data_IF_003930768291
#
_entry.id   IF_003930768291
#
_cell.length_a   1.000
_cell.length_b   1.000
_cell.length_c   1.000
_cell.angle_alpha   90.00
_cell.angle_beta   90.00
_cell.angle_gamma   90.00
#
_symmetry.space_group_name_H-M   'P 1'
#
loop_
_entity.id
_entity.type
_entity.pdbx_description
1 polymer ?
#
# COMPACT_ATOMS: atom_id res chain seq x y z
N UNK A 1 0.96 -10.73 -17.52
CA UNK A 1 -0.37 -10.64 -16.60
C UNK A 1 0.04 -9.36 -15.43
N UNK A 2 -1.21 -8.66 -15.43
CA UNK A 2 -0.79 -7.87 -14.07
C UNK A 2 -0.73 -8.30 -13.05
N UNK A 3 -0.85 -7.65 -12.18
CA UNK A 3 -0.38 -8.19 -10.60
C UNK A 3 -0.99 -7.00 -9.77
N UNK A 4 -2.22 -7.36 -9.01
CA UNK A 4 -3.51 -6.82 -8.57
C UNK A 4 -2.87 -6.66 -6.58
N UNK A 5 -3.18 -5.43 -5.61
CA UNK A 5 -2.81 -5.64 -4.21
C UNK A 5 -3.86 -6.04 -3.71
N UNK A 6 -4.26 -7.29 -2.65
CA UNK A 6 -5.05 -7.45 -1.72
C UNK A 6 -4.66 -6.98 -0.55
N UNK A 7 -5.42 -5.53 0.36
CA UNK A 7 -5.17 -5.20 1.23
C UNK A 7 -5.74 -4.71 2.54
N UNK A 8 -5.71 -5.66 3.63
CA UNK A 8 -6.62 -4.74 4.36
C UNK A 8 -6.30 -4.67 5.34
N UNK A 9 -6.86 -3.21 6.76
CA UNK A 9 -6.42 -2.71 7.63
C UNK A 9 -6.85 -3.52 8.82
N UNK A 10 -6.22 -4.02 9.57
CA UNK A 10 -6.05 -4.40 11.32
C UNK A 10 -5.64 -2.97 12.32
N UNK A 11 -6.48 -3.43 13.50
CA UNK A 11 -6.13 -2.82 14.72
C UNK A 11 -6.25 -3.02 16.11
N UNK A 12 -5.00 -3.23 16.89
CA UNK A 12 -5.45 -3.99 17.34
C UNK A 12 -5.46 -3.46 19.21
N UNK A 13 -6.84 -4.46 19.23
CA UNK A 13 -7.85 -3.72 20.80
C UNK A 13 -7.86 -5.25 21.57
N UNK A 14 -7.42 -4.29 22.81
CA UNK A 14 -8.48 -5.23 24.13
C UNK A 14 -9.69 -5.41 24.19
N UNK A 15 -10.12 -6.79 23.61
CA UNK A 15 -11.30 -7.17 24.21
C UNK A 15 -11.56 -8.93 25.54
N UNK A 16 -12.30 -8.60 25.68
CA UNK A 16 -12.59 -9.39 27.37
C UNK A 16 -11.13 -9.40 27.69
N UNK A 17 -10.30 -7.92 28.00
CA UNK A 17 -8.75 -8.28 28.49
C UNK A 17 -7.92 -9.20 27.89
N UNK A 18 -8.42 -9.35 26.44
CA UNK A 18 -7.27 -10.21 25.66
C UNK A 18 -7.53 -9.32 24.23
N UNK A 19 -6.21 -9.25 24.00
CA UNK A 19 -5.36 -8.40 22.80
C UNK A 19 -5.99 -9.37 21.66
N UNK A 20 -7.09 -8.45 20.88
CA UNK A 20 -6.85 -9.17 19.54
C UNK A 20 -6.76 -7.92 18.26
N UNK A 21 -6.48 -8.30 16.95
CA UNK A 21 -6.54 -7.55 15.82
C UNK A 21 -8.00 -7.68 15.12
N UNK A 22 -8.45 -6.99 14.82
CA UNK A 22 -9.68 -6.66 13.96
C UNK A 22 -9.46 -5.95 12.54
N UNK A 23 -10.35 -6.22 12.31
CA UNK A 23 -10.53 -5.49 10.21
C UNK A 23 -11.19 -4.38 10.87
N UNK A 24 -10.70 -3.44 10.60
CA UNK A 24 -11.38 -1.58 10.42
C UNK A 24 -11.67 -1.44 9.02
N UNK A 25 -11.65 -1.82 8.30
CA UNK A 25 -12.35 -1.44 6.79
C UNK A 25 -13.72 -1.47 6.49
N UNK A 26 -14.04 -0.29 5.96
CA UNK A 26 -15.47 0.23 5.66
C UNK A 26 -15.30 -1.21 4.64
N UNK A 27 -16.75 -1.51 4.52
CA UNK A 27 -17.94 -2.61 3.63
C UNK A 27 -18.60 -1.75 3.09
N UNK A 28 -18.90 -1.66 1.81
CA UNK A 28 -19.95 -1.22 0.95
C UNK A 28 -20.72 -2.64 0.27
N UNK A 29 -21.55 -2.18 -0.31
CA UNK A 29 -22.84 -2.91 -1.21
C UNK A 29 -21.76 -3.48 -2.67
N UNK A 30 -21.40 -4.82 -2.71
CA UNK A 30 -20.83 -5.13 -3.78
C UNK A 30 -21.49 -4.79 -5.15
N UNK A 31 -21.23 -4.00 -6.06
CA UNK A 31 -22.06 -3.76 -7.14
C UNK A 31 -22.52 -4.99 -8.29
N UNK A 32 -21.75 -5.83 -8.04
CA UNK A 32 -21.42 -7.06 -8.96
C UNK A 32 -21.96 -8.41 -8.48
N UNK A 33 -22.51 -8.33 -7.12
CA UNK A 33 -23.55 -9.49 -6.46
C UNK A 33 -24.20 -9.83 -7.13
N UNK A 34 -25.08 -10.47 -7.85
CA UNK A 34 -25.82 -11.46 -8.00
C UNK A 34 -26.98 -12.46 -7.53
N UNK A 35 -27.86 -11.33 -6.80
CA UNK A 35 -28.91 -12.77 -5.94
C UNK A 35 -29.13 -14.44 -6.95
N UNK A 36 -28.82 -15.09 -6.52
CA UNK A 36 -28.83 -16.62 -6.96
C UNK A 36 -28.01 -16.87 -7.84
N UNK A 37 -27.28 -16.20 -7.80
CA UNK A 37 -25.69 -16.93 -8.91
C UNK A 37 -24.68 -16.88 -7.56
N UNK A 38 -24.92 -15.83 -6.86
CA UNK A 38 -23.41 -15.55 -5.76
C UNK A 38 -23.81 -16.23 -4.10
N UNK A 39 -23.37 -16.24 -3.61
CA UNK A 39 -23.16 -16.89 -1.95
C UNK A 39 -23.03 -15.46 -1.31
N UNK A 40 -24.38 -15.73 -0.24
CA UNK A 40 -24.73 -14.37 0.57
C UNK A 40 -23.54 -13.19 1.20
N UNK A 41 -22.48 -13.79 0.96
CA UNK A 41 -21.25 -13.52 1.97
C UNK A 41 -20.50 -12.73 1.02
N UNK A 42 -20.69 -12.61 -0.55
CA UNK A 42 -20.27 -11.81 -1.36
C UNK A 42 -21.28 -9.91 -1.77
N UNK A 43 -21.82 -10.13 -0.74
CA UNK A 43 -22.82 -9.43 -1.03
C UNK A 43 -22.53 -7.85 -0.64
N UNK A 44 -21.70 -7.96 0.24
CA UNK A 44 -20.97 -6.59 0.91
C UNK A 44 -18.66 -7.17 0.55
N UNK A 45 -18.73 -5.78 -0.36
CA UNK A 45 -17.38 -6.11 -0.40
C UNK A 45 -16.10 -4.82 0.64
N UNK A 46 -15.47 -4.85 0.95
CA UNK A 46 -13.83 -4.43 1.69
C UNK A 46 -14.12 -3.45 0.74
N UNK A 47 -13.90 -1.84 1.04
CA UNK A 47 -13.44 -0.30 0.60
C UNK A 47 -12.18 -0.58 1.51
N UNK A 48 -10.96 -1.12 0.59
CA UNK A 48 -9.56 -0.98 1.03
C UNK A 48 -9.02 0.56 1.28
N UNK A 49 -8.47 0.81 1.39
CA UNK A 49 -7.63 2.16 1.81
C UNK A 49 -6.84 2.01 0.76
N UNK A 50 -6.36 0.87 0.05
CA UNK A 50 -5.23 1.12 -1.57
C UNK A 50 -5.95 0.18 -2.37
N UNK A 51 -6.31 0.21 -3.43
CA UNK A 51 -6.44 -0.92 -4.69
C UNK A 51 -5.51 -0.27 -5.56
N UNK A 52 -4.51 0.52 -5.86
CA UNK A 52 -3.93 0.91 -7.03
C UNK A 52 -3.13 -0.18 -7.31
N UNK A 53 -2.80 -0.22 -8.73
CA UNK A 53 -1.49 -0.96 -9.19
C UNK A 53 -0.21 -0.06 -9.33
N UNK A 54 0.52 -0.10 -8.46
CA UNK A 54 1.99 0.73 -8.18
C UNK A 54 2.78 -0.83 -8.40
N UNK A 55 3.86 -0.87 -8.99
CA UNK A 55 4.31 -2.28 -8.83
C UNK A 55 5.75 -1.81 -8.12
N UNK A 56 6.27 -0.39 -7.96
CA UNK A 56 7.03 0.09 -6.96
C UNK A 56 6.82 -0.36 -5.93
N UNK A 57 5.35 0.42 -5.15
CA UNK A 57 4.75 0.32 -3.75
C UNK A 57 5.05 -1.44 -3.50
N UNK A 58 4.51 -2.14 -4.47
CA UNK A 58 4.72 -3.62 -4.53
C UNK A 58 6.11 -3.85 -4.14
N UNK A 59 7.15 -3.58 -4.67
CA UNK A 59 8.37 -3.81 -4.78
C UNK A 59 8.74 -3.64 -2.99
N UNK A 60 8.18 -1.97 -2.84
CA UNK A 60 8.65 -1.86 -0.92
C UNK A 60 8.19 -2.85 -0.24
N UNK A 61 6.98 -3.15 -0.17
CA UNK A 61 5.75 -3.73 0.70
C UNK A 61 6.50 -5.19 0.66
N UNK A 62 6.43 -5.93 -0.17
CA UNK A 62 7.02 -7.13 -0.47
C UNK A 62 7.96 -8.00 -1.41
N UNK A 63 8.56 -7.30 -2.48
CA UNK A 63 10.06 -7.46 -2.93
C UNK A 63 8.86 -7.83 -4.54
N UNK A 64 7.59 -7.79 -4.50
CA UNK A 64 6.48 -8.19 -5.67
C UNK A 64 6.80 -7.26 -7.00
N UNK A 65 7.54 -7.84 -8.16
CA UNK A 65 7.77 -7.01 -9.40
C UNK A 65 8.97 -5.99 -9.20
N UNK A 66 9.41 -6.23 -7.89
CA UNK A 66 10.74 -5.75 -7.79
C UNK A 66 12.03 -5.52 -8.99
N UNK A 67 12.47 -4.32 -9.08
CA UNK A 67 13.82 -4.35 -10.05
C UNK A 67 14.36 -4.13 -9.11
N UNK A 68 14.62 -3.34 -7.45
CA UNK A 68 15.78 -2.30 -6.89
C UNK A 68 16.24 -3.54 -5.99
N UNK A 69 15.37 -4.58 -5.60
CA UNK A 69 15.44 -5.29 -4.48
C UNK A 69 15.82 -4.35 -2.94
N UNK A 70 14.39 -3.29 -2.87
CA UNK A 70 14.95 -2.21 -1.97
C UNK A 70 13.43 -2.68 -0.83
N UNK A 71 13.00 -4.37 -0.93
CA UNK A 71 11.36 -3.76 -0.02
C UNK A 71 11.79 -3.66 1.64
N UNK A 72 10.64 -3.69 2.00
CA UNK A 72 10.97 -3.28 3.84
C UNK A 72 11.50 -4.90 4.07
N UNK A 73 10.41 -6.24 3.87
CA UNK A 73 11.17 -7.08 4.39
C UNK A 73 10.49 -8.24 3.05
N UNK A 74 11.51 -9.65 3.34
CA UNK A 74 10.50 -10.68 2.30
C UNK A 74 9.16 -11.09 3.01
N UNK A 75 8.25 -11.26 2.27
CA UNK A 75 7.14 -11.68 2.73
C UNK A 75 7.04 -12.73 3.59
N UNK A 76 6.44 -12.30 4.89
CA UNK A 76 6.18 -13.12 6.20
C UNK A 76 5.06 -14.27 6.42
N UNK A 77 4.63 -14.25 5.14
CA UNK A 77 2.48 -15.12 5.69
C UNK A 77 1.78 -14.36 6.18
N UNK A 78 0.45 -14.96 6.38
CA UNK A 78 -0.26 -14.60 6.85
C UNK A 78 -0.06 -14.65 8.63
N UNK A 79 -0.09 -13.71 9.43
CA UNK A 79 -0.27 -13.30 10.34
C UNK A 79 -0.69 -14.27 11.46
N UNK A 80 -0.20 -15.35 12.62
CA UNK A 80 -1.14 -16.27 13.26
C UNK A 80 -2.31 -15.97 13.63
N UNK A 81 -2.20 -14.54 14.25
CA UNK A 81 -3.45 -13.54 14.85
C UNK A 81 -4.07 -12.36 14.02
N UNK A 82 -4.52 -13.08 12.33
CA UNK A 82 -5.34 -12.62 11.79
C UNK A 82 -6.62 -12.60 12.47
N UNK A 83 -7.03 -11.39 11.78
CA UNK A 83 -8.44 -11.52 11.85
C UNK A 83 -9.59 -12.50 11.28
N UNK A 84 -10.64 -12.90 11.70
CA UNK A 84 -11.07 -13.92 10.45
C UNK A 84 -11.56 -13.24 9.67
N UNK A 85 -12.08 -11.97 9.52
CA UNK A 85 -12.57 -11.52 8.03
C UNK A 85 -11.55 -11.59 7.65
N UNK A 86 -10.26 -11.22 7.30
CA UNK A 86 -9.12 -11.09 6.63
C UNK A 86 -8.40 -11.99 6.19
N UNK A 87 -8.63 -13.15 7.35
CA UNK A 87 -8.05 -14.99 6.94
C UNK A 87 -9.18 -15.30 5.40
N UNK A 88 -10.88 -14.77 6.16
CA UNK A 88 -11.59 -15.18 5.30
C UNK A 88 -11.56 -14.68 3.86
N UNK A 89 -11.13 -13.86 3.61
CA UNK A 89 -10.68 -13.07 2.44
C UNK A 89 -9.83 -13.21 1.82
N UNK A 90 -8.30 -13.91 2.28
CA UNK A 90 -7.32 -14.40 2.15
C UNK A 90 -7.66 -15.78 1.26
N UNK A 91 -8.23 -16.61 2.07
CA UNK A 91 -8.47 -18.46 1.85
C UNK A 91 -9.65 -18.39 0.49
N UNK A 92 -10.47 -17.21 -0.05
CA UNK A 92 -11.42 -17.39 -0.97
C UNK A 92 -9.80 -16.96 -1.86
N UNK A 93 -9.00 -16.78 -2.66
CA UNK A 93 -7.73 -16.74 -2.99
C UNK A 93 -7.45 -17.78 -2.99
N UNK A 94 -7.15 -18.74 -2.28
CA UNK A 94 -6.29 -20.12 -2.73
C UNK A 94 -4.95 -19.85 -2.66
N UNK A 95 -4.91 -20.69 -4.05
CA UNK A 95 -3.85 -20.72 -4.76
C UNK A 95 -3.39 -19.23 -5.78
N UNK A 96 -4.26 -18.72 -5.91
CA UNK A 96 -4.02 -17.50 -6.85
C UNK A 96 -3.29 -16.22 -6.13
N UNK A 97 -3.77 -16.09 -4.91
CA UNK A 97 -3.03 -15.53 -3.58
C UNK A 97 -1.96 -16.10 -3.25
N UNK A 98 -0.79 -14.44 -3.89
CA UNK A 98 0.92 -14.91 -3.12
C UNK A 98 1.33 -14.12 -2.59
N UNK A 99 2.31 -14.40 -1.97
CA UNK A 99 3.35 -13.33 -1.37
C UNK A 99 2.85 -12.71 -0.13
N UNK A 100 1.95 -13.41 0.93
CA UNK A 100 1.09 -12.83 1.94
C UNK A 100 2.14 -12.23 2.78
N UNK A 101 1.92 -10.69 3.52
CA UNK A 101 2.65 -10.32 4.61
C UNK A 101 1.79 -9.56 5.13
N UNK A 102 2.46 -8.68 6.09
CA UNK A 102 1.77 -7.62 6.77
C UNK A 102 2.89 -6.64 7.24
N UNK A 103 2.50 -5.49 7.67
CA UNK A 103 3.62 -3.97 8.56
C UNK A 103 2.85 -3.57 8.91
N UNK A 104 3.30 -2.73 9.89
CA UNK A 104 2.73 -2.24 10.80
C UNK A 104 3.15 -0.45 10.55
N UNK A 105 2.27 0.86 10.77
CA UNK A 105 2.31 1.85 10.53
C UNK A 105 3.59 2.44 11.19
N UNK A 106 4.22 1.53 12.14
CA UNK A 106 5.83 2.16 12.56
C UNK A 106 6.76 1.33 11.40
N UNK A 107 6.90 0.30 10.66
CA UNK A 107 7.40 -0.27 10.30
C UNK A 107 7.48 0.73 8.58
N UNK A 108 6.41 0.90 8.22
CA UNK A 108 6.07 2.05 7.24
C UNK A 108 6.85 3.22 7.13
N UNK A 109 6.29 4.26 8.31
CA UNK A 109 6.92 5.29 9.12
C UNK A 109 8.40 5.39 8.98
N UNK A 110 9.36 4.14 9.40
CA UNK A 110 10.80 3.91 9.96
C UNK A 110 11.34 3.54 8.50
N UNK A 111 10.53 3.00 7.36
CA UNK A 111 10.94 2.50 5.93
C UNK A 111 11.11 4.19 5.54
N UNK A 112 9.76 4.99 5.61
CA UNK A 112 9.66 6.40 4.72
C UNK A 112 10.66 7.60 5.08
N UNK A 113 10.82 7.25 6.51
CA UNK A 113 12.02 8.27 7.07
C UNK A 113 13.29 7.92 6.55
N UNK A 114 14.01 6.91 6.12
CA UNK A 114 15.04 6.52 5.81
C UNK A 114 15.37 6.61 4.23
N UNK A 115 14.38 6.24 3.48
CA UNK A 115 14.52 6.81 1.78
C UNK A 115 13.32 8.01 1.87
N UNK A 116 13.91 9.41 2.29
CA UNK A 116 13.23 10.58 2.10
C UNK A 116 13.00 11.05 0.60
N UNK A 117 14.28 10.51 -0.39
CA UNK A 117 14.53 10.59 -2.02
C UNK A 117 14.53 9.24 -2.58
N UNK A 118 13.70 9.24 -3.74
CA UNK A 118 14.21 8.68 -4.60
C UNK A 118 15.40 8.81 -5.84
N UNK A 119 15.97 8.26 -6.47
CA UNK A 119 16.56 8.52 -8.01
C UNK A 119 15.72 7.90 -8.62
N UNK A 120 15.59 9.15 -9.73
CA UNK A 120 14.97 8.63 -11.03
C UNK A 120 15.43 8.69 -12.33
N UNK A 121 15.54 7.99 -13.36
CA UNK A 121 16.17 7.86 -14.42
C UNK A 121 15.02 7.21 -15.86
N UNK A 122 14.76 8.28 -16.41
CA UNK A 122 13.35 8.51 -17.39
C UNK A 122 14.17 9.48 -18.72
N UNK A 123 13.31 9.30 -19.85
CA UNK A 123 13.05 10.63 -20.78
C UNK A 123 11.67 11.30 -20.44
N UNK A 124 12.06 12.07 -20.32
CA UNK A 124 11.44 13.94 -20.21
C UNK A 124 11.25 14.29 -21.66
N UNK A 125 10.05 15.29 -21.61
CA UNK A 125 10.07 16.06 -22.75
C UNK A 125 11.33 17.27 -22.76
N UNK A 126 11.45 17.62 -24.18
CA UNK A 126 12.59 18.76 -24.19
C UNK A 126 12.54 20.41 -22.58
N UNK A 127 11.45 20.87 -22.57
CA UNK A 127 10.96 21.68 -21.50
C UNK A 127 10.74 20.92 -20.24
N UNK A 128 10.44 19.78 -19.75
CA UNK A 128 10.73 19.61 -18.88
C UNK A 128 12.10 19.51 -17.95
N UNK A 129 12.92 19.25 -19.07
CA UNK A 129 14.65 18.70 -19.01
C UNK A 129 15.54 20.39 -18.87
N UNK A 130 15.01 21.51 -19.48
CA UNK A 130 15.17 22.37 -19.09
C UNK A 130 15.09 23.26 -17.74
N UNK A 131 13.55 22.90 -17.48
CA UNK A 131 12.89 23.02 -15.61
C UNK A 131 14.17 22.27 -15.02
N UNK A 132 14.22 20.98 -14.85
CA UNK A 132 14.93 20.40 -14.27
C UNK A 132 16.57 20.72 -14.31
N UNK A 133 16.99 21.05 -15.17
CA UNK A 133 18.79 21.34 -15.46
C UNK A 133 18.61 22.45 -14.78
N UNK A 134 17.80 23.71 -14.62
CA UNK A 134 17.84 24.71 -14.04
C UNK A 134 17.69 24.53 -12.23
N UNK A 135 17.43 23.70 -12.50
CA UNK A 135 16.70 23.50 -10.35
C UNK A 135 15.67 23.68 -10.25
N UNK A 136 14.67 24.13 -10.86
CA UNK A 136 13.33 24.77 -11.11
C UNK A 136 11.86 24.20 -10.72
N UNK A 137 11.81 22.57 -11.61
CA UNK A 137 11.04 21.66 -10.96
C UNK A 137 11.41 20.17 -10.96
N UNK A 138 10.87 19.39 -10.44
CA UNK A 138 11.20 17.88 -10.93
C UNK A 138 10.57 17.33 -12.19
N UNK A 139 10.21 16.39 -13.02
CA UNK A 139 9.67 15.89 -14.08
C UNK A 139 7.71 15.31 -13.52
N UNK A 140 6.71 15.84 -13.65
CA UNK A 140 5.24 15.18 -13.82
C UNK A 140 5.86 14.23 -14.80
N UNK A 141 5.90 14.45 -15.49
CA UNK A 141 5.54 13.07 -16.74
C UNK A 141 6.85 12.63 -17.28
N UNK A 142 7.25 11.15 -17.17
CA UNK A 142 8.00 10.67 -18.02
C UNK A 142 7.91 9.00 -18.23
N UNK A 143 9.19 8.27 -18.94
CA UNK A 143 8.86 6.92 -19.03
C UNK A 143 10.23 6.43 -19.58
N UNK A 144 10.17 5.09 -19.04
CA UNK A 144 11.36 4.25 -18.93
C UNK A 144 12.18 4.24 -20.01
N UNK A 145 10.93 4.21 -21.65
CA UNK A 145 11.51 4.03 -22.70
C UNK A 145 10.50 4.59 -24.00
N UNK A 146 11.15 5.50 -24.56
CA UNK A 146 10.20 5.95 -25.60
C UNK A 146 10.89 5.70 -27.40
N UNK A 147 9.71 6.15 -28.17
CA UNK A 147 10.10 6.38 -29.63
C UNK A 147 10.43 7.85 -29.78
N UNK A 148 9.85 8.19 -29.14
CA UNK A 148 9.99 9.97 -29.63
C UNK A 148 11.39 10.48 -29.69
N UNK A 149 11.54 10.79 -30.69
CA UNK A 149 13.29 11.49 -30.61
C UNK A 149 13.16 12.31 -30.46
N UNK A 150 12.77 13.38 -29.94
CA UNK A 150 12.86 14.77 -29.05
C UNK A 150 12.80 14.66 -27.63
N UNK A 151 12.58 13.44 -26.91
CA UNK A 151 12.93 13.29 -25.66
C UNK A 151 14.13 12.97 -25.01
N UNK A 152 14.47 13.41 -24.11
CA UNK A 152 15.72 13.62 -23.59
C UNK A 152 15.92 12.70 -22.33
N UNK A 153 17.29 11.55 -22.05
CA UNK A 153 17.00 10.80 -20.45
C UNK A 153 17.91 11.83 -19.95
N UNK A 154 17.19 11.85 -18.67
CA UNK A 154 17.49 12.77 -17.22
C UNK A 154 17.75 11.44 -16.34
N UNK A 155 18.60 12.42 -15.41
CA UNK A 155 18.68 11.30 -13.96
C UNK A 155 18.12 12.72 -13.27
N UNK A 156 17.10 12.38 -12.08
CA UNK A 156 16.63 13.36 -10.76
C UNK A 156 16.65 12.65 -9.69
N UNK A 157 16.47 13.00 -8.27
CA UNK A 157 15.76 13.04 -7.35
C UNK A 157 14.46 13.72 -7.08
N UNK A 158 13.33 12.65 -6.36
CA UNK A 158 12.32 13.56 -6.00
C UNK A 158 12.22 13.11 -4.54
N UNK A 159 10.76 13.84 -4.07
CA UNK A 159 10.81 13.26 -2.48
C UNK A 159 10.09 11.91 -2.85
N UNK A 160 9.97 11.13 -2.09
CA UNK A 160 9.47 9.55 -1.98
C UNK A 160 8.31 9.25 -1.07
N UNK A 161 7.39 9.47 -2.06
CA UNK A 161 5.99 9.18 -1.19
C UNK A 161 4.85 8.43 -1.47
N UNK A 162 5.57 7.39 -2.12
CA UNK A 162 4.61 6.13 -2.21
C UNK A 162 4.09 5.34 -1.45
N UNK A 163 5.03 5.36 -0.06
CA UNK A 163 3.83 4.67 1.29
C UNK A 163 2.75 5.87 1.58
N UNK A 164 2.99 7.05 1.18
CA UNK A 164 2.78 8.37 1.59
C UNK A 164 0.64 8.07 2.25
N UNK A 165 0.48 7.43 1.15
CA UNK A 165 -1.04 7.33 0.72
C UNK A 165 -1.93 6.21 1.80
N UNK A 166 -1.14 5.09 1.71
CA UNK A 166 -1.09 4.37 3.04
C UNK A 166 -1.06 4.62 4.54
N UNK A 167 0.19 5.46 4.47
CA UNK A 167 0.39 6.00 6.23
C UNK A 167 -0.74 7.07 6.28
N UNK A 168 -1.21 8.02 5.37
CA UNK A 168 -2.53 8.75 5.80
C UNK A 168 -3.46 8.23 6.22
N UNK A 169 -3.91 7.49 5.07
CA UNK A 169 -4.93 6.85 5.69
C UNK A 169 -4.98 5.95 6.91
N UNK A 170 -4.14 5.06 7.35
CA UNK A 170 -3.72 4.33 8.14
C UNK A 170 -3.74 5.29 9.68
N UNK A 171 -2.73 6.48 9.74
CA UNK A 171 -3.09 7.39 10.12
C UNK A 171 -4.65 7.82 10.95
N UNK A 172 -5.58 8.27 10.04
CA UNK A 172 -6.59 8.29 9.92
C UNK A 172 -7.44 7.14 10.80
N UNK A 173 -7.62 6.10 10.03
CA UNK A 173 -8.02 4.65 10.78
C UNK A 173 -7.36 5.15 12.73
N UNK A 174 -6.13 4.91 12.69
CA UNK A 174 -5.62 5.33 14.40
C UNK A 174 -6.50 6.63 15.19
N UNK A 175 -6.44 7.35 14.52
CA UNK A 175 -7.20 8.44 14.64
C UNK A 175 -8.80 8.35 15.43
N UNK A 176 -9.54 7.57 14.42
CA UNK A 176 -10.80 7.20 14.57
C UNK A 176 -11.25 6.36 15.33
N UNK A 177 -10.83 5.29 15.39
CA UNK A 177 -9.97 3.95 16.31
C UNK A 177 -10.19 4.56 17.98
N UNK A 178 -9.11 5.09 18.22
CA UNK A 178 -8.50 5.53 19.32
C UNK A 178 -9.36 6.81 19.73
N UNK A 179 -9.83 7.86 19.13
CA UNK A 179 -10.81 9.10 19.64
C UNK A 179 -9.63 9.56 19.80
N UNK A 180 -8.54 9.86 19.23
CA UNK A 180 -7.41 11.06 18.67
C UNK A 180 -7.78 12.51 18.47
N UNK A 181 -7.89 13.16 19.17
CA UNK A 181 -7.85 14.55 18.96
C UNK A 181 -6.77 15.31 18.65
N UNK A 182 -7.07 16.34 17.38
CA UNK A 182 -5.35 17.11 16.79
C UNK A 182 -4.70 15.93 16.11
N UNK A 183 -3.75 16.61 15.59
CA UNK A 183 -2.86 16.50 14.41
C UNK A 183 -1.56 15.80 15.18
N UNK A 184 -1.52 15.73 16.21
CA UNK A 184 -0.21 15.51 17.13
C UNK A 184 -0.10 14.08 17.22
N UNK A 185 1.40 13.40 16.20
CA UNK A 185 1.86 12.30 16.17
C UNK A 185 1.49 11.23 17.63
N UNK A 186 0.71 10.28 17.69
CA UNK A 186 0.61 9.04 18.68
C UNK A 186 1.95 7.99 18.26
N UNK A 187 3.11 7.87 18.58
CA UNK A 187 3.83 6.53 17.96
C UNK A 187 3.64 5.57 19.24
N UNK A 188 3.38 5.73 20.25
CA UNK A 188 2.56 4.35 20.68
C UNK A 188 1.85 3.46 20.39
N UNK A 189 0.67 4.59 19.48
CA UNK A 189 -0.70 3.59 18.49
C UNK A 189 0.17 2.89 17.07
N UNK A 190 1.53 3.86 16.90
CA UNK A 190 1.84 2.72 15.42
C UNK A 190 1.82 1.30 14.95
N UNK A 191 2.35 0.75 16.39
CA UNK A 191 2.49 -0.87 16.36
C UNK A 191 1.10 -1.31 16.70
N UNK A 192 0.09 -0.41 16.78
CA UNK A 192 -1.37 -1.34 16.92
C UNK A 192 -2.34 -0.77 15.81
N UNK A 193 -1.72 -0.80 14.77
CA UNK A 193 -2.26 -1.23 13.37
C UNK A 193 -1.10 -1.42 12.62
N UNK A 194 -2.13 -2.61 11.65
CA UNK A 194 -0.82 -2.61 10.78
C UNK A 194 -2.05 -2.87 9.10
N UNK A 195 -0.97 -3.12 8.27
CA UNK A 195 -1.92 -3.93 6.73
C UNK A 195 -1.27 -5.29 6.87
N UNK A 196 -2.57 -6.18 6.25
CA UNK A 196 -2.51 -7.35 6.04
C UNK A 196 -2.28 -7.60 4.44
N UNK A 197 -1.67 -7.88 3.33
CA UNK A 197 -1.72 -8.04 2.03
C UNK A 197 -1.16 -9.14 1.25
N UNK A 198 -1.76 -9.30 0.65
CA UNK A 198 -1.14 -10.40 -0.53
C UNK A 198 -1.33 -9.58 -1.93
N UNK A 199 -0.91 -10.48 -3.18
CA UNK A 199 -1.11 -10.46 -4.57
C UNK A 199 -1.53 -11.28 -5.46
N UNK A 200 -2.08 -11.22 -6.60
CA UNK A 200 -2.59 -11.92 -7.31
C UNK A 200 -2.00 -11.78 -8.96
N UNK A 201 -2.16 -12.70 -9.76
CA UNK A 201 -1.86 -12.33 -11.25
C UNK A 201 -2.71 -12.61 -12.05
#
# INVERSE_FOLDING_TARGET
MGTDIHLFTEIKKSINSQDKWVNVDNWRYNPYYEEGNDDGERMLSVESIYSGRNYELFGILAGVRDRNNDSIDDPRGLPEDVSEVTKKESDRWGSDGHSHSWLTLKELKEYQSLHPVVKREGFISPEAAELLDEGIETPDTWCGSTSLTTWVKREWEEGYDTLKPIIDEMNKRVRDEFWVWGDEPKPELDEKIRIVFWFDN
#
